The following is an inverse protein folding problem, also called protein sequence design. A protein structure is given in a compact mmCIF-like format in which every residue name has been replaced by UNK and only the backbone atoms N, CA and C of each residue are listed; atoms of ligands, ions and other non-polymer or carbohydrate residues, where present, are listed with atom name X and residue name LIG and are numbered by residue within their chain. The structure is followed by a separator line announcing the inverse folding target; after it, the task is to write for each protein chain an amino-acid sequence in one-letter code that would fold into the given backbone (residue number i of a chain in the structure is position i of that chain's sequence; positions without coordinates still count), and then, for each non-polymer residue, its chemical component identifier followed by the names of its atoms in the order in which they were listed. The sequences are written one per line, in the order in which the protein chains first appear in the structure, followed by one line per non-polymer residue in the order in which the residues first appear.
data_IF_574393702280
#
_entry.id   IF_574393702280
#
_cell.length_a   1.000
_cell.length_b   1.000
_cell.length_c   1.000
_cell.angle_alpha   90.00
_cell.angle_beta   90.00
_cell.angle_gamma   90.00
#
_symmetry.space_group_name_H-M   'P 1'
#
loop_
_entity.id
_entity.type
_entity.pdbx_description
1 polymer ?
#
# COMPACT_ATOMS: atom_id res chain seq x y z
N UNK A 1 -7.39 -54.73 48.07
CA UNK A 1 -6.31 -53.91 46.48
C UNK A 1 -7.41 -53.55 45.48
N UNK A 2 -8.43 -54.50 45.00
CA UNK A 2 -9.22 -53.24 43.85
C UNK A 2 -9.85 -52.44 44.55
N UNK A 3 -9.74 -51.51 45.89
CA UNK A 3 -10.08 -50.35 46.38
C UNK A 3 -9.28 -49.27 46.11
N UNK A 4 -7.54 -49.98 46.65
CA UNK A 4 -6.54 -48.84 46.81
C UNK A 4 -6.33 -48.85 45.10
N UNK A 5 -6.46 -49.23 44.22
CA UNK A 5 -6.13 -49.59 42.68
C UNK A 5 -7.23 -48.34 41.96
N UNK A 6 -8.29 -48.22 42.27
CA UNK A 6 -9.17 -47.52 42.00
C UNK A 6 -8.51 -46.10 42.34
N UNK A 7 -8.80 -45.40 43.52
CA UNK A 7 -8.19 -44.57 44.33
C UNK A 7 -6.84 -43.75 43.28
N UNK A 8 -6.33 -44.67 43.33
CA UNK A 8 -4.94 -44.62 42.90
C UNK A 8 -5.27 -44.14 41.09
N UNK A 9 -5.95 -44.81 40.13
CA UNK A 9 -6.35 -44.39 38.68
C UNK A 9 -6.95 -42.93 38.69
N UNK A 10 -8.23 -42.67 40.41
CA UNK A 10 -8.84 -41.91 39.77
C UNK A 10 -7.96 -40.54 39.93
N UNK A 11 -6.78 -40.37 40.81
CA UNK A 11 -5.79 -39.59 41.40
C UNK A 11 -4.84 -39.40 40.01
N UNK A 12 -4.46 -40.42 39.49
CA UNK A 12 -3.62 -40.25 38.32
C UNK A 12 -4.57 -39.73 36.95
N UNK A 13 -5.64 -40.00 36.92
CA UNK A 13 -6.73 -39.03 35.78
C UNK A 13 -7.03 -37.70 35.83
N UNK A 14 -6.61 -37.19 37.52
CA UNK A 14 -7.31 -35.46 37.71
C UNK A 14 -5.22 -35.14 37.61
N UNK A 15 -4.59 -35.77 37.84
CA UNK A 15 -3.21 -35.24 37.52
C UNK A 15 -2.90 -34.83 35.98
N UNK A 16 -3.30 -35.71 34.98
CA UNK A 16 -3.51 -35.53 33.35
C UNK A 16 -4.36 -34.58 33.31
N UNK A 17 -5.72 -34.61 33.62
CA UNK A 17 -6.63 -32.95 33.63
C UNK A 17 -6.34 -31.63 33.77
N UNK A 18 -4.97 -31.79 34.43
CA UNK A 18 -4.18 -30.49 35.20
C UNK A 18 -4.48 -29.17 34.02
N UNK A 19 -5.02 -28.55 33.04
CA UNK A 19 -4.89 -27.51 32.31
C UNK A 19 -3.90 -26.80 32.09
N UNK A 20 -3.28 -26.66 31.13
CA UNK A 20 -1.92 -25.92 30.60
C UNK A 20 -2.24 -24.83 30.76
N UNK A 21 -1.89 -23.41 31.42
CA UNK A 21 -1.58 -22.15 32.07
C UNK A 21 -0.71 -21.83 30.91
N UNK A 22 -1.19 -21.25 29.85
CA UNK A 22 0.14 -20.66 28.80
C UNK A 22 -0.50 -18.82 29.79
N UNK A 23 0.96 -18.70 30.43
CA UNK A 23 1.01 -17.28 30.89
C UNK A 23 1.75 -16.51 29.72
N UNK A 24 0.79 -15.85 28.92
CA UNK A 24 1.05 -14.74 28.12
C UNK A 24 1.44 -13.18 28.95
N UNK A 25 2.60 -12.60 28.69
CA UNK A 25 3.24 -11.67 29.21
C UNK A 25 2.39 -10.00 29.75
N UNK A 26 0.87 -10.60 29.84
CA UNK A 26 0.06 -9.43 29.77
C UNK A 26 -0.65 -9.75 31.15
N UNK A 27 -0.90 -11.18 31.50
CA UNK A 27 -2.13 -11.18 32.81
C UNK A 27 -1.50 -10.12 33.77
N UNK A 28 -0.95 -9.93 34.19
CA UNK A 28 -0.13 -9.27 35.50
C UNK A 28 -1.12 -7.56 35.67
N UNK A 29 -1.15 -7.60 34.61
CA UNK A 29 -1.45 -6.05 34.26
C UNK A 29 -3.26 -5.88 34.86
N UNK A 30 -3.93 -7.16 35.49
CA UNK A 30 -5.32 -6.96 35.50
C UNK A 30 -6.16 -8.00 34.72
N UNK A 31 -7.06 -8.31 35.66
CA UNK A 31 -8.43 -9.64 35.27
C UNK A 31 -9.48 -9.03 34.93
N UNK A 32 -8.91 -7.33 33.94
CA UNK A 32 -10.16 -7.19 33.30
C UNK A 32 -9.26 -7.02 31.80
N UNK A 33 -10.10 -7.56 30.89
CA UNK A 33 -10.05 -6.95 29.27
C UNK A 33 -10.25 -5.31 29.24
N UNK A 34 -9.52 -4.84 30.00
CA UNK A 34 -10.11 -3.05 30.10
C UNK A 34 -9.37 -2.55 28.42
N UNK A 35 -10.04 -2.65 27.36
CA UNK A 35 -9.70 -2.44 26.17
C UNK A 35 -9.76 -0.50 26.16
N UNK A 36 -8.61 0.09 27.02
CA UNK A 36 -8.10 1.20 27.53
C UNK A 36 -7.78 1.66 26.12
N UNK A 37 -8.70 2.84 25.26
CA UNK A 37 -8.47 3.61 23.95
C UNK A 37 -7.26 4.43 24.31
N UNK A 38 -6.31 4.36 23.46
CA UNK A 38 -5.53 4.50 23.45
C UNK A 38 -5.46 6.62 23.18
N UNK A 39 -4.46 7.41 23.19
CA UNK A 39 -4.71 9.17 22.90
C UNK A 39 -3.58 9.19 22.22
N UNK A 40 -3.98 10.07 21.10
CA UNK A 40 -3.43 10.46 19.96
C UNK A 40 -3.60 11.51 19.75
N UNK A 41 -2.34 12.30 19.72
CA UNK A 41 -2.05 13.74 19.49
C UNK A 41 -1.82 14.02 18.09
N UNK A 42 -2.50 14.68 17.43
CA UNK A 42 -2.03 15.27 15.93
C UNK A 42 -1.56 16.51 16.05
N UNK A 43 -0.73 16.75 15.80
CA UNK A 43 -0.16 17.88 15.46
C UNK A 43 0.09 18.44 13.99
N UNK A 44 -0.91 19.60 13.91
CA UNK A 44 -1.05 19.72 12.26
C UNK A 44 -0.57 20.95 11.81
N UNK A 45 0.44 20.97 11.09
CA UNK A 45 1.04 22.24 10.39
C UNK A 45 0.32 22.80 9.69
N UNK A 46 0.38 24.36 9.68
CA UNK A 46 -0.84 25.61 8.50
C UNK A 46 0.58 26.10 8.33
N UNK A 47 1.81 26.33 8.49
CA UNK A 47 2.66 27.11 7.84
C UNK A 47 2.73 26.99 6.61
N UNK A 48 3.43 28.30 5.45
CA UNK A 48 3.14 28.66 4.30
C UNK A 48 3.77 27.92 3.00
N UNK A 49 4.41 26.72 3.22
CA UNK A 49 4.40 25.63 2.19
C UNK A 49 3.29 24.73 2.25
N UNK A 50 2.25 24.70 3.03
CA UNK A 50 1.21 23.71 3.16
C UNK A 50 0.07 24.37 2.12
N UNK A 51 0.22 25.81 2.12
CA UNK A 51 -1.05 26.13 0.74
C UNK A 51 -0.02 25.86 -0.45
N UNK A 52 1.23 25.37 -0.94
CA UNK A 52 1.64 24.94 -2.51
C UNK A 52 0.23 24.22 -3.27
N UNK A 53 0.09 24.35 -3.82
CA UNK A 53 -0.84 23.46 -4.57
C UNK A 53 0.36 23.10 -5.41
N UNK A 54 0.68 21.55 -4.79
CA UNK A 54 2.12 21.07 -5.83
C UNK A 54 1.58 19.42 -5.40
N UNK A 55 0.44 18.97 -4.74
CA UNK A 55 -0.39 17.51 -4.48
C UNK A 55 -0.73 17.22 -5.85
N UNK A 56 -0.43 16.20 -6.43
CA UNK A 56 -1.60 15.84 -7.55
C UNK A 56 -3.43 15.76 -7.32
N UNK A 57 -3.93 15.95 -7.99
CA UNK A 57 -5.45 16.41 -7.54
C UNK A 57 -6.20 14.75 -6.93
N UNK A 58 -6.36 14.12 -8.17
CA UNK A 58 -6.62 13.11 -8.13
C UNK A 58 -5.94 11.82 -7.99
N UNK A 59 -5.60 10.76 -7.63
CA UNK A 59 -5.19 9.40 -7.44
C UNK A 59 -5.25 8.71 -9.54
N UNK A 60 -4.17 7.92 -9.46
CA UNK A 60 -4.69 7.49 -10.91
C UNK A 60 -5.60 6.17 -10.44
N UNK A 61 -6.79 5.93 -11.25
CA UNK A 61 -7.72 5.48 -11.16
C UNK A 61 -7.13 4.61 -12.91
N UNK A 62 -6.70 2.96 -12.34
CA UNK A 62 -6.66 2.41 -13.32
C UNK A 62 -7.56 2.05 -14.71
N UNK A 63 -8.76 1.78 -14.02
CA UNK A 63 -10.00 2.23 -14.82
C UNK A 63 -10.75 3.52 -15.07
N UNK A 64 -10.33 4.29 -15.26
CA UNK A 64 -10.21 5.55 -15.61
C UNK A 64 -9.35 5.47 -17.41
N UNK A 65 -10.02 5.83 -18.02
CA UNK A 65 -9.11 6.75 -19.54
C UNK A 65 -8.81 8.02 -19.54
N UNK A 66 -7.87 8.47 -19.17
CA UNK A 66 -7.06 9.58 -19.43
C UNK A 66 -6.60 10.25 -21.03
N UNK A 67 -7.46 11.21 -21.11
CA UNK A 67 -6.99 11.64 -22.51
C UNK A 67 -5.72 11.77 -22.32
N UNK A 68 -4.70 11.58 -23.54
CA UNK A 68 -3.54 12.21 -23.95
C UNK A 68 -2.91 11.35 -25.65
N UNK A 69 -1.76 11.80 -26.06
CA UNK A 69 -0.79 10.76 -26.83
C UNK A 69 -0.41 9.82 -26.89
N UNK A 70 -0.62 9.33 -25.40
CA UNK A 70 0.09 7.91 -25.70
C UNK A 70 -1.05 6.82 -25.59
N UNK A 71 -0.52 5.46 -26.07
CA UNK A 71 -1.81 4.38 -26.21
C UNK A 71 -2.44 4.24 -24.97
N UNK A 72 -3.76 3.80 -24.48
CA UNK A 72 -4.16 3.61 -23.34
C UNK A 72 -3.06 2.45 -22.66
N UNK A 73 -3.50 1.39 -23.93
CA UNK A 73 -2.93 -0.15 -23.50
C UNK A 73 -2.10 -0.57 -24.03
N UNK A 74 -1.21 0.46 -24.30
CA UNK A 74 0.54 0.19 -24.94
C UNK A 74 1.25 0.70 -23.54
N UNK A 75 2.09 -0.45 -23.32
CA UNK A 75 3.73 0.09 -22.44
C UNK A 75 4.95 0.52 -22.76
N UNK A 76 5.09 1.56 -22.30
CA UNK A 76 6.46 2.34 -22.91
C UNK A 76 7.63 2.17 -21.91
N UNK A 77 8.70 2.17 -22.13
CA UNK A 77 9.83 2.12 -21.35
C UNK A 77 10.47 3.40 -20.88
N UNK A 78 10.96 3.55 -19.81
CA UNK A 78 11.24 5.10 -18.69
C UNK A 78 12.62 4.92 -19.50
N UNK A 79 13.28 5.69 -20.33
CA UNK A 79 14.58 6.14 -20.74
C UNK A 79 15.30 7.15 -20.83
N UNK A 80 16.69 7.08 -20.20
CA UNK A 80 17.67 8.67 -20.42
C UNK A 80 18.33 8.46 -21.85
N UNK A 81 18.19 9.44 -22.53
CA UNK A 81 18.57 9.91 -23.91
C UNK A 81 19.58 10.91 -23.79
N UNK A 82 20.21 10.79 -25.07
CA UNK A 82 21.72 11.08 -25.07
C UNK A 82 21.52 12.78 -25.32
N UNK A 83 20.51 13.21 -25.40
CA UNK A 83 20.29 15.08 -25.22
C UNK A 83 20.04 15.14 -23.60
N UNK A 84 20.37 14.17 -22.65
CA UNK A 84 20.04 14.80 -21.54
C UNK A 84 18.61 15.32 -20.68
N UNK A 85 17.97 14.23 -20.99
CA UNK A 85 16.49 14.07 -20.77
C UNK A 85 15.76 12.53 -20.54
N UNK A 86 14.70 12.22 -19.96
CA UNK A 86 14.32 11.49 -19.74
C UNK A 86 12.95 11.29 -20.82
N UNK A 87 12.61 10.29 -21.74
CA UNK A 87 12.08 9.85 -22.74
C UNK A 87 10.73 8.64 -22.32
N UNK A 88 9.72 8.64 -22.43
CA UNK A 88 9.41 7.10 -22.72
C UNK A 88 8.94 6.30 -24.18
N UNK A 89 10.30 5.64 -24.31
CA UNK A 89 9.56 4.62 -25.63
C UNK A 89 8.89 3.33 -25.35
N UNK A 90 8.16 3.17 -27.08
CA UNK A 90 7.34 2.31 -26.95
C UNK A 90 8.23 1.14 -27.01
N UNK A 91 7.47 0.67 -25.60
CA UNK A 91 8.25 -1.29 -24.91
C UNK A 91 7.31 -2.23 -25.69
N UNK A 92 5.64 -2.28 -25.64
CA UNK A 92 4.84 -2.97 -26.07
C UNK A 92 3.45 -2.23 -26.54
N UNK A 93 3.16 -2.72 -27.60
CA UNK A 93 2.24 -2.38 -28.36
C UNK A 93 0.55 -2.10 -27.45
N UNK A 94 0.80 -3.67 -27.13
CA UNK A 94 -0.40 -3.86 -26.04
C UNK A 94 0.36 -4.61 -24.28
N UNK A 95 -0.47 -4.13 -23.36
CA UNK A 95 0.14 -5.17 -22.06
C UNK A 95 -0.14 -6.59 -22.37
N UNK A 96 -1.73 -6.88 -22.68
CA UNK A 96 -1.71 -8.42 -22.97
C UNK A 96 -0.83 -9.13 -23.74
N UNK A 97 0.66 -8.46 -24.25
CA UNK A 97 1.34 -8.99 -25.31
C UNK A 97 2.45 -9.48 -24.04
N UNK A 98 2.53 -8.95 -22.93
CA UNK A 98 3.51 -9.29 -21.90
C UNK A 98 3.08 -10.92 -21.49
N UNK A 99 4.42 -11.66 -21.75
CA UNK A 99 4.16 -13.14 -21.36
C UNK A 99 4.90 -13.18 -19.79
N UNK A 100 4.93 -11.98 -18.71
CA UNK A 100 5.39 -11.96 -17.87
C UNK A 100 4.20 -11.28 -16.60
N UNK A 101 3.46 -12.40 -15.99
CA UNK A 101 2.30 -12.66 -15.26
C UNK A 101 1.97 -11.15 -13.96
N UNK A 102 3.95 -11.31 -13.84
CA UNK A 102 3.62 -9.94 -12.10
C UNK A 102 3.61 -8.60 -13.09
N UNK A 103 4.82 -8.31 -13.78
CA UNK A 103 4.74 -6.89 -14.82
C UNK A 103 3.58 -6.39 -15.10
N UNK A 104 2.59 -7.72 -15.87
CA UNK A 104 1.28 -7.29 -16.12
C UNK A 104 0.21 -6.93 -15.33
N UNK A 105 -0.04 -7.61 -14.29
CA UNK A 105 -0.72 -7.42 -12.88
C UNK A 105 0.22 -5.81 -12.30
N UNK A 106 1.19 -5.57 -12.19
CA UNK A 106 1.68 -4.58 -11.62
C UNK A 106 1.09 -3.47 -12.58
N UNK A 107 1.73 -3.19 -13.82
CA UNK A 107 1.50 -2.14 -14.50
C UNK A 107 -0.26 -2.30 -15.09
N UNK A 108 -1.45 -2.77 -14.85
CA UNK A 108 -2.86 -3.03 -14.31
C UNK A 108 -3.49 -2.69 -13.49
N UNK A 109 -2.80 -2.82 -12.15
CA UNK A 109 -3.02 -1.96 -11.06
C UNK A 109 -2.67 -0.60 -10.71
N UNK A 110 -1.27 -0.60 -10.85
CA UNK A 110 -0.70 0.50 -10.34
C UNK A 110 -0.31 1.74 -11.66
N UNK A 111 -0.44 1.26 -12.93
CA UNK A 111 -0.26 1.98 -13.79
C UNK A 111 1.76 1.82 -14.39
N UNK A 112 2.06 1.43 -13.42
CA UNK A 112 3.39 1.17 -13.77
C UNK A 112 4.19 -0.35 -13.26
N UNK A 113 5.55 -0.24 -13.32
CA UNK A 113 6.70 -1.40 -12.30
C UNK A 113 7.58 -0.88 -13.19
N UNK A 114 8.13 -0.50 -11.86
CA UNK A 114 9.67 -0.27 -11.42
C UNK A 114 10.90 -1.40 -11.45
N UNK A 115 11.96 -1.12 -11.93
CA UNK A 115 13.06 -1.87 -11.61
C UNK A 115 12.97 -3.09 -11.77
N UNK A 116 11.95 -3.33 -13.36
CA UNK A 116 11.49 -4.99 -13.04
C UNK A 116 12.49 -5.53 -14.36
N UNK A 117 12.70 -7.13 -14.07
CA UNK A 117 13.71 -7.31 -15.06
C UNK A 117 12.42 -8.40 -16.26
N UNK A 118 12.32 -7.76 -17.32
CA UNK A 118 11.41 -8.58 -18.35
C UNK A 118 12.01 -8.39 -20.16
N UNK A 119 11.72 -8.92 -20.77
CA UNK A 119 12.84 -9.51 -22.18
C UNK A 119 11.91 -8.71 -23.09
N UNK A 120 12.75 -7.80 -24.29
CA UNK A 120 11.85 -6.98 -24.85
C UNK A 120 11.11 -8.14 -25.70
N UNK A 121 10.65 -7.88 -27.53
CA UNK A 121 9.99 -8.21 -28.11
C UNK A 121 10.63 -9.53 -28.81
N UNK A 122 12.18 -9.72 -28.63
CA UNK A 122 12.95 -10.70 -29.35
C UNK A 122 12.95 -11.47 -28.65
N UNK A 123 12.81 -11.77 -27.05
CA UNK A 123 12.63 -12.27 -25.98
C UNK A 123 10.81 -12.87 -25.86
N UNK A 124 10.62 -12.57 -26.03
CA UNK A 124 9.03 -12.48 -26.69
C UNK A 124 7.83 -12.40 -25.11
N UNK A 125 8.68 -11.02 -24.23
CA UNK A 125 7.93 -10.45 -23.41
C UNK A 125 8.20 -11.52 -22.12
N UNK A 126 9.32 -12.15 -21.64
CA UNK A 126 8.95 -12.80 -20.70
C UNK A 126 9.75 -12.47 -19.69
N UNK A 127 9.77 -12.98 -18.31
CA UNK A 127 9.65 -12.43 -17.09
C UNK A 127 11.87 -12.83 -17.05
N UNK A 128 12.48 -12.58 -17.86
CA UNK A 128 13.73 -12.37 -17.67
C UNK A 128 14.17 -11.33 -18.81
N UNK A 129 15.23 -10.75 -18.27
CA UNK A 129 16.15 -9.42 -18.93
C UNK A 129 16.85 -8.80 -18.10
N UNK A 130 16.76 -7.57 -18.62
CA UNK A 130 17.34 -6.18 -18.29
C UNK A 130 16.71 -5.66 -16.99
N UNK A 131 16.62 -4.60 -16.02
CA UNK A 131 15.98 -4.57 -15.36
C UNK A 131 15.77 -2.90 -16.49
N UNK A 132 14.39 -3.30 -16.36
CA UNK A 132 13.59 -2.04 -16.58
C UNK A 132 12.46 -0.87 -15.39
N UNK A 133 12.39 0.70 -16.16
CA UNK A 133 11.03 1.01 -16.01
C UNK A 133 10.25 1.21 -16.61
N UNK A 134 8.64 0.69 -16.43
CA UNK A 134 7.59 0.46 -17.15
C UNK A 134 6.45 1.36 -17.18
N UNK A 135 5.76 1.63 -17.69
CA UNK A 135 4.93 2.44 -17.39
C UNK A 135 3.39 2.27 -18.59
N UNK A 136 1.90 2.19 -18.06
CA UNK A 136 1.04 2.19 -19.30
C UNK A 136 0.75 3.32 -19.35
N UNK A 137 0.61 3.60 -21.13
CA UNK A 137 0.53 5.25 -21.48
C UNK A 137 -1.01 5.74 -21.03
N UNK A 138 -2.04 4.99 -20.68
CA UNK A 138 -2.68 5.55 -19.48
C UNK A 138 -2.39 6.60 -18.28
N UNK A 139 -1.29 5.51 -17.83
CA UNK A 139 -0.73 5.72 -16.46
C UNK A 139 0.31 7.89 -16.90
N UNK A 140 0.77 7.26 -18.13
CA UNK A 140 1.41 8.70 -18.58
C UNK A 140 0.85 9.56 -18.85
N UNK A 141 -0.84 9.28 -19.82
CA UNK A 141 -1.54 10.03 -20.20
C UNK A 141 -2.38 10.85 -18.73
N UNK A 142 -2.43 10.17 -18.06
CA UNK A 142 -2.61 11.02 -16.00
C UNK A 142 -1.76 11.56 -15.65
N UNK A 143 -0.64 11.20 -15.11
CA UNK A 143 0.63 11.96 -15.26
C UNK A 143 0.54 13.35 -15.69
N UNK A 144 0.79 13.58 -17.32
CA UNK A 144 0.66 14.35 -18.37
C UNK A 144 -0.37 15.51 -18.29
N UNK A 145 -1.77 14.94 -17.83
CA UNK A 145 -2.69 15.56 -18.40
C UNK A 145 -3.00 16.57 -17.36
N UNK A 146 -2.62 16.55 -16.07
CA UNK A 146 -2.49 17.50 -14.87
C UNK A 146 -4.26 17.26 -14.53
N UNK A 147 -4.79 16.21 -14.78
CA UNK A 147 -6.33 16.19 -14.22
C UNK A 147 -6.35 15.83 -12.53
N UNK A 148 -7.04 16.84 -12.30
CA UNK A 148 -7.13 17.04 -10.82
C UNK A 148 -6.34 17.87 -10.60
N UNK A 149 -6.88 19.39 -10.10
CA UNK A 149 -6.40 20.72 -10.29
C UNK A 149 -5.08 20.05 -9.04
N UNK A 150 -4.07 20.74 -9.06
CA UNK A 150 -3.27 20.45 -7.66
C UNK A 150 -3.83 21.12 -6.85
N UNK A 151 -3.57 20.04 -5.58
CA UNK A 151 -4.33 20.38 -3.95
C UNK A 151 -3.13 20.73 -3.43
N UNK A 152 -3.68 21.93 -2.57
CA UNK A 152 -2.83 21.84 -1.41
C UNK A 152 -2.57 20.73 -0.93
N UNK A 153 -0.62 21.08 -0.38
CA UNK A 153 -1.09 19.80 0.81
C UNK A 153 -1.49 20.05 2.45
N UNK A 154 -2.49 20.99 2.29
CA UNK A 154 -3.14 21.26 3.18
C UNK A 154 -4.30 20.08 3.63
N UNK A 155 -5.04 20.68 1.93
CA UNK A 155 -5.93 20.12 1.34
C UNK A 155 -5.79 18.29 1.81
N UNK A 156 -4.89 17.53 1.29
CA UNK A 156 -4.32 16.52 1.14
C UNK A 156 -4.50 16.01 2.60
N UNK A 157 -3.72 16.82 3.72
CA UNK A 157 -3.64 16.25 4.60
C UNK A 157 -4.45 16.54 5.44
N UNK A 158 -5.43 17.29 5.37
CA UNK A 158 -7.23 17.18 6.25
C UNK A 158 -7.66 15.74 5.75
N UNK A 159 -7.68 15.29 4.41
CA UNK A 159 -8.10 14.43 3.74
C UNK A 159 -7.89 13.18 4.67
N UNK A 160 -6.67 12.83 4.63
CA UNK A 160 -6.04 11.35 5.06
C UNK A 160 -6.53 11.85 6.34
N UNK A 161 -5.75 12.71 7.21
CA UNK A 161 -6.67 12.70 9.22
C UNK A 161 -7.86 12.38 9.27
N UNK A 162 -9.04 13.10 8.35
CA UNK A 162 -10.34 12.47 8.52
C UNK A 162 -10.33 11.18 8.21
N UNK A 163 -9.54 10.38 7.02
CA UNK A 163 -10.28 9.12 6.49
C UNK A 163 -9.66 8.51 8.46
N UNK A 164 -8.14 8.53 8.77
CA UNK A 164 -7.55 7.87 9.62
C UNK A 164 -8.65 8.03 11.36
N UNK A 165 -9.13 9.07 11.25
CA UNK A 165 -9.91 9.33 12.23
C UNK A 165 -11.34 8.53 12.10
N UNK A 166 -11.89 8.54 11.16
CA UNK A 166 -12.95 7.73 10.93
C UNK A 166 -13.05 6.38 10.89
N UNK A 167 -11.49 6.09 10.35
CA UNK A 167 -11.60 4.09 10.37
C UNK A 167 -10.92 3.56 11.47
N UNK A 168 -10.72 4.21 12.66
CA UNK A 168 -10.55 4.13 13.58
C UNK A 168 -11.39 3.91 14.58
N UNK A 169 -11.56 2.68 15.09
CA UNK A 169 -12.30 2.89 16.42
C UNK A 169 -11.58 2.48 17.98
N UNK A 170 -11.93 3.34 18.83
CA UNK A 170 -11.70 3.12 20.63
C UNK A 170 -10.41 3.46 20.70
N UNK A 171 -10.37 5.02 19.90
CA UNK A 171 -8.96 5.60 19.58
C UNK A 171 -9.83 7.14 20.33
N UNK A 172 -9.02 8.09 21.21
CA UNK A 172 -8.95 9.02 21.62
C UNK A 172 -8.36 9.85 20.94
N UNK A 173 -8.64 10.87 20.08
CA UNK A 173 -7.81 12.08 18.93
C UNK A 173 -7.78 13.71 19.50
N UNK A 174 -6.72 14.07 20.30
CA UNK A 174 -6.74 15.17 19.97
C UNK A 174 -5.80 16.14 19.00
N UNK A 175 -6.36 17.30 18.90
CA UNK A 175 -5.54 17.83 17.36
C UNK A 175 -5.69 19.29 17.61
N UNK A 176 -4.20 19.55 17.45
CA UNK A 176 -2.85 20.97 17.77
C UNK A 176 -2.68 21.28 16.27
N UNK A 177 -3.41 22.50 16.08
CA UNK A 177 -3.21 23.45 14.86
C UNK A 177 -1.14 23.99 15.48
N UNK A 178 -0.48 23.33 14.69
CA UNK A 178 0.81 24.16 14.44
C UNK A 178 0.65 25.15 13.93
N UNK A 179 1.44 26.41 13.62
CA UNK A 179 1.67 27.74 12.72
C UNK A 179 2.89 28.30 13.03
N UNK A 180 3.89 28.95 12.13
CA UNK A 180 4.78 29.89 12.67
C UNK A 180 4.55 31.25 11.98
#
# INVERSE_FOLDING_TARGET
MKRCLFIAIILALVLIVSSRLRADDIEIYGTASVSIAPNVLIIFDTSGSMSTEDVPGAYYNPATTYSGSYTNNAVYQKIYGWGGGWSYDLFASNVNDLNCPGVKTALQTYGYDLDTNIGDSDHGYTCSGSQKDLYMGNWINYDLSGEGNLRSRTEVAKEIITSVINDTDNVRFGLMRFNY
#
